data_IF_215979739343
#
_entry.id   IF_215979739343
#
_cell.length_a   1.000
_cell.length_b   1.000
_cell.length_c   1.000
_cell.angle_alpha   90.00
_cell.angle_beta   90.00
_cell.angle_gamma   90.00
#
_symmetry.space_group_name_H-M   'P 1'
#
loop_
_entity.id
_entity.type
_entity.pdbx_description
1 polymer ?
#
# COMPACT_ATOMS: atom_id res chain seq x y z
N UNK A 1 0.12 -17.42 -30.79
CA UNK A 1 -0.26 -16.98 -31.98
C UNK A 1 -1.01 -16.58 -31.97
N UNK A 2 -2.27 -16.56 -31.47
CA UNK A 2 -3.01 -15.60 -31.40
C UNK A 2 -3.37 -14.83 -30.37
N UNK A 3 -3.02 -15.29 -28.76
CA UNK A 3 -2.58 -13.97 -27.90
C UNK A 3 -1.45 -13.05 -28.35
N UNK A 4 -0.72 -13.43 -29.04
CA UNK A 4 0.40 -12.32 -29.39
C UNK A 4 0.12 -11.45 -30.36
N UNK A 5 -0.68 -11.80 -31.88
CA UNK A 5 -1.41 -11.41 -32.60
C UNK A 5 -2.18 -10.30 -31.59
N UNK A 6 -2.89 -10.50 -30.50
CA UNK A 6 -4.09 -9.47 -29.59
C UNK A 6 -2.86 -8.81 -28.48
N UNK A 7 -1.40 -8.40 -28.71
CA UNK A 7 -1.24 -8.11 -27.96
C UNK A 7 -1.04 -8.04 -26.42
N UNK A 8 -1.98 -9.58 -25.75
CA UNK A 8 -1.57 -9.97 -24.77
C UNK A 8 -2.76 -9.53 -24.24
N UNK A 9 -3.80 -8.81 -24.96
CA UNK A 9 -5.34 -8.35 -24.57
C UNK A 9 -6.29 -9.68 -24.35
N UNK A 10 -6.59 -10.26 -23.17
CA UNK A 10 -7.33 -11.25 -23.49
C UNK A 10 -8.83 -11.19 -23.83
N UNK A 11 -9.07 -10.12 -23.74
CA UNK A 11 -10.77 -9.67 -24.29
C UNK A 11 -10.59 -9.02 -25.42
N UNK A 12 -9.12 -9.24 -26.00
CA UNK A 12 -9.65 -9.39 -27.91
C UNK A 12 -9.63 -10.56 -28.31
N UNK A 13 -8.90 -11.74 -27.38
CA UNK A 13 -8.58 -13.06 -27.57
C UNK A 13 -9.86 -13.59 -27.69
N UNK A 14 -10.76 -13.23 -26.71
CA UNK A 14 -11.76 -13.48 -26.29
C UNK A 14 -12.88 -12.97 -27.53
N UNK A 15 -13.08 -11.99 -28.33
CA UNK A 15 -14.13 -11.40 -29.07
C UNK A 15 -13.13 -12.02 -30.22
N UNK A 16 -11.99 -12.45 -30.92
CA UNK A 16 -11.58 -13.35 -32.10
C UNK A 16 -12.13 -14.30 -31.73
N UNK A 17 -12.14 -15.17 -30.88
CA UNK A 17 -12.64 -16.35 -30.14
C UNK A 17 -14.16 -16.81 -30.84
N UNK A 18 -14.89 -15.78 -30.47
CA UNK A 18 -16.12 -15.96 -30.52
C UNK A 18 -16.75 -15.50 -31.69
N UNK A 19 -16.02 -14.58 -32.91
CA UNK A 19 -16.24 -14.43 -33.90
C UNK A 19 -15.83 -15.62 -34.73
N UNK A 20 -14.75 -16.13 -34.24
CA UNK A 20 -14.23 -17.50 -35.00
C UNK A 20 -14.75 -18.66 -34.65
N UNK A 21 -15.99 -18.68 -33.96
CA UNK A 21 -17.41 -20.05 -33.80
C UNK A 21 -17.16 -20.66 -32.83
N UNK A 22 -16.05 -20.10 -31.97
CA UNK A 22 -15.61 -20.70 -30.55
C UNK A 22 -16.61 -20.16 -29.21
N UNK A 23 -17.94 -21.22 -28.73
CA UNK A 23 -18.55 -20.81 -27.56
C UNK A 23 -17.65 -21.22 -26.21
N UNK A 24 -17.30 -20.38 -25.65
CA UNK A 24 -16.87 -20.16 -24.64
C UNK A 24 -17.05 -19.15 -23.73
N UNK A 25 -16.76 -18.76 -22.34
CA UNK A 25 -17.11 -17.23 -21.93
C UNK A 25 -15.50 -16.83 -21.72
N UNK A 26 -15.82 -16.11 -21.52
CA UNK A 26 -14.31 -15.15 -20.80
C UNK A 26 -13.57 -15.87 -19.52
N UNK A 27 -14.47 -16.15 -18.51
CA UNK A 27 -14.27 -16.72 -17.34
C UNK A 27 -13.41 -18.29 -17.77
N UNK A 28 -13.85 -18.66 -18.75
CA UNK A 28 -13.27 -20.31 -18.97
C UNK A 28 -11.87 -20.10 -20.09
N UNK A 29 -11.53 -18.97 -20.52
CA UNK A 29 -10.21 -18.36 -21.48
C UNK A 29 -9.43 -18.21 -20.64
N UNK A 30 -9.83 -17.46 -19.84
CA UNK A 30 -8.85 -16.94 -18.41
C UNK A 30 -8.51 -18.23 -17.48
N UNK A 31 -9.50 -18.86 -17.11
CA UNK A 31 -9.20 -20.22 -16.82
C UNK A 31 -8.12 -21.08 -17.04
N UNK A 32 -8.28 -21.43 -18.45
CA UNK A 32 -7.22 -21.63 -19.78
C UNK A 32 -6.35 -21.52 -19.45
N UNK A 33 -5.90 -19.70 -19.79
CA UNK A 33 -4.70 -19.40 -20.00
C UNK A 33 -3.56 -18.87 -18.38
N UNK A 34 -4.63 -19.54 -17.58
CA UNK A 34 -3.72 -19.38 -16.32
C UNK A 34 -3.21 -20.86 -16.47
N UNK A 35 -4.32 -21.77 -16.42
CA UNK A 35 -3.88 -23.22 -16.90
C UNK A 35 -2.63 -23.94 -17.35
N UNK A 36 -2.37 -23.11 -18.19
CA UNK A 36 -1.20 -23.23 -19.58
C UNK A 36 -0.17 -22.01 -19.65
N UNK A 37 -0.21 -21.57 -18.83
CA UNK A 37 1.04 -20.17 -18.58
C UNK A 37 0.59 -19.37 -19.79
N UNK A 38 0.25 -18.84 -20.41
CA UNK A 38 -0.58 -18.30 -21.92
C UNK A 38 -0.36 -16.98 -21.01
N UNK A 39 0.51 -16.15 -21.25
CA UNK A 39 0.09 -15.33 -21.21
C UNK A 39 1.18 -14.43 -19.09
N UNK A 40 1.01 -15.64 -18.69
CA UNK A 40 1.56 -15.52 -17.63
C UNK A 40 3.24 -15.15 -17.47
N UNK A 41 3.29 -13.41 -17.49
CA UNK A 41 4.57 -13.16 -16.85
C UNK A 41 4.70 -13.55 -15.41
N UNK A 42 5.75 -14.30 -14.37
CA UNK A 42 5.66 -14.34 -13.36
C UNK A 42 5.76 -12.54 -12.61
N UNK A 43 5.63 -12.55 -11.69
CA UNK A 43 5.74 -10.62 -11.04
C UNK A 43 7.25 -10.93 -11.18
N UNK A 44 7.34 -10.00 -11.91
CA UNK A 44 8.76 -9.75 -11.27
C UNK A 44 9.09 -9.39 -9.74
N UNK A 45 10.27 -10.35 -8.79
CA UNK A 45 10.23 -10.06 -7.59
C UNK A 45 10.11 -8.76 -7.40
N UNK A 46 9.41 -7.93 -6.26
CA UNK A 46 9.57 -6.48 -6.44
C UNK A 46 10.78 -6.17 -5.35
N UNK A 47 11.34 -5.53 -5.50
CA UNK A 47 12.93 -5.57 -5.75
C UNK A 47 13.52 -5.75 -4.04
N UNK A 48 13.68 -6.66 -3.70
CA UNK A 48 14.67 -7.18 -2.05
C UNK A 48 15.26 -5.69 -1.87
N UNK A 49 14.22 -4.74 -1.28
CA UNK A 49 14.80 -3.96 -0.16
C UNK A 49 15.24 -4.14 0.63
N UNK A 50 16.60 -4.48 1.13
CA UNK A 50 17.71 -4.13 2.55
C UNK A 50 16.97 -3.60 2.85
N UNK A 51 16.69 -2.96 4.36
CA UNK A 51 16.89 -2.34 5.07
C UNK A 51 17.75 -2.23 6.65
N UNK A 52 18.38 -1.32 6.90
CA UNK A 52 19.09 -1.69 8.14
C UNK A 52 18.37 -1.29 9.23
N UNK A 53 18.35 -2.05 10.62
CA UNK A 53 17.89 -1.60 11.50
C UNK A 53 18.09 -0.31 12.34
N UNK A 54 16.09 0.09 12.34
CA UNK A 54 15.97 1.89 12.42
C UNK A 54 16.09 2.64 11.11
N UNK A 55 16.33 2.05 10.17
CA UNK A 55 16.67 3.24 8.71
C UNK A 55 14.80 3.16 8.49
N UNK A 56 14.04 2.72 8.22
CA UNK A 56 13.12 3.23 7.87
C UNK A 56 11.87 2.66 8.34
N UNK A 57 10.85 3.60 8.47
CA UNK A 57 9.27 3.15 8.97
C UNK A 57 8.17 3.91 7.37
N UNK A 58 7.62 2.75 7.62
CA UNK A 58 6.92 3.16 6.19
C UNK A 58 5.38 3.80 7.55
N UNK A 59 5.08 4.59 6.67
CA UNK A 59 3.12 5.05 7.12
C UNK A 59 2.36 5.02 6.32
N UNK A 60 0.60 4.59 6.42
CA UNK A 60 -0.12 4.76 5.79
C UNK A 60 -1.86 4.92 6.20
N UNK A 61 -2.49 5.03 5.30
CA UNK A 61 -3.67 5.43 5.94
C UNK A 61 -4.43 5.02 4.62
N UNK A 62 -5.80 3.87 5.20
CA UNK A 62 -6.58 3.68 4.39
C UNK A 62 -8.13 3.92 5.01
N UNK A 63 -8.86 3.76 4.61
CA UNK A 63 -10.41 3.99 5.08
C UNK A 63 -10.97 2.41 4.85
N UNK A 64 -11.52 1.64 6.00
CA UNK A 64 -12.55 0.84 5.84
C UNK A 64 -14.05 0.91 7.20
N UNK A 65 -14.55 -0.28 6.66
CA UNK A 65 -15.84 -0.34 7.07
C UNK A 65 -15.65 -1.04 8.26
N UNK A 66 -16.10 -0.82 9.21
CA UNK A 66 -15.94 -1.88 10.99
C UNK A 66 -17.51 -1.75 11.29
N UNK A 67 -17.91 -2.87 11.73
CA UNK A 67 -19.00 -2.87 12.61
C UNK A 67 -18.35 -2.19 13.94
N UNK A 68 -19.38 -1.48 14.61
CA UNK A 68 -19.17 -0.47 15.92
C UNK A 68 -20.49 -0.78 16.39
N UNK A 69 -20.19 -1.71 17.76
CA UNK A 69 -21.98 -1.46 18.30
C UNK A 69 -22.96 -1.77 17.64
N UNK A 70 -23.20 -2.64 16.43
CA UNK A 70 -24.51 -3.25 15.52
C UNK A 70 -24.18 -2.20 14.34
N UNK A 71 -23.25 -1.49 14.27
CA UNK A 71 -23.85 -0.15 13.13
C UNK A 71 -22.56 -0.64 12.14
N UNK A 72 -22.49 -0.12 10.98
CA UNK A 72 -21.12 -0.42 10.23
C UNK A 72 -20.85 1.43 10.41
N UNK A 73 -19.71 1.32 10.39
CA UNK A 73 -19.10 2.76 10.26
C UNK A 73 -18.21 2.83 9.75
N UNK A 74 -17.53 3.78 8.75
CA UNK A 74 -16.57 4.03 7.99
C UNK A 74 -15.10 4.99 8.84
N UNK A 75 -14.39 4.35 8.97
CA UNK A 75 -12.83 4.91 10.14
C UNK A 75 -11.88 4.65 8.99
N UNK A 76 -11.02 5.88 8.91
CA UNK A 76 -9.26 5.29 8.87
C UNK A 76 -8.46 4.39 9.25
N UNK A 77 -7.83 3.89 9.06
CA UNK A 77 -6.91 2.99 9.47
C UNK A 77 -5.60 3.33 9.31
N UNK A 78 -4.94 4.27 10.34
CA UNK A 78 -3.63 4.50 9.96
C UNK A 78 -2.60 3.43 10.76
N UNK A 79 -1.46 3.29 10.20
CA UNK A 79 -0.86 1.69 10.05
C UNK A 79 0.83 2.45 9.99
N UNK A 80 1.84 1.83 10.70
CA UNK A 80 3.41 1.95 10.36
C UNK A 80 4.01 0.89 10.44
N UNK A 81 4.87 0.67 9.82
CA UNK A 81 5.31 -1.29 9.62
C UNK A 81 7.32 -0.33 9.92
N UNK A 82 7.85 -0.91 10.72
CA UNK A 82 9.26 -1.01 10.37
C UNK A 82 9.73 -1.80 9.05
N UNK A 83 10.52 -1.33 8.44
CA UNK A 83 10.57 -2.01 7.50
C UNK A 83 11.99 -3.05 7.29
N UNK A 84 12.43 -3.15 8.68
CA UNK A 84 13.91 -4.40 8.99
C UNK A 84 12.97 -5.19 9.60
N UNK A 85 12.16 -5.20 10.51
CA UNK A 85 11.69 -6.17 11.56
C UNK A 85 9.96 -6.32 11.07
N UNK A 86 9.34 -6.10 10.24
CA UNK A 86 8.10 -5.97 10.34
C UNK A 86 7.60 -5.65 10.94
N UNK A 87 7.82 -5.23 12.48
CA UNK A 87 7.01 -4.69 13.44
C UNK A 87 5.77 -3.78 13.30
N UNK A 88 4.44 -4.08 13.34
CA UNK A 88 3.46 -3.07 13.21
C UNK A 88 2.91 -2.91 13.93
N UNK A 89 2.50 -1.71 13.97
CA UNK A 89 1.32 -0.71 15.10
C UNK A 89 0.33 0.09 14.08
N UNK A 90 -0.79 -0.06 14.46
CA UNK A 90 -1.95 0.54 14.11
C UNK A 90 -3.11 0.64 14.63
N UNK A 91 -3.44 1.79 14.60
CA UNK A 91 -4.91 2.38 14.85
C UNK A 91 -6.10 2.88 14.11
N UNK A 92 -7.32 2.75 14.80
CA UNK A 92 -8.68 3.39 13.88
C UNK A 92 -8.98 4.60 14.54
N UNK A 93 -9.21 5.73 13.46
CA UNK A 93 -9.48 6.80 13.55
C UNK A 93 -11.30 7.36 13.09
N UNK A 94 -11.82 8.15 13.27
CA UNK A 94 -13.40 8.67 12.36
C UNK A 94 -12.78 9.26 11.59
N UNK A 95 -12.12 10.09 11.79
CA UNK A 95 -11.22 10.98 10.70
C UNK A 95 -9.69 11.31 11.13
N UNK A 96 -9.14 11.14 10.19
CA UNK A 96 -7.64 11.16 10.08
C UNK A 96 -7.16 12.64 9.42
N UNK A 97 -6.43 13.52 10.25
CA UNK A 97 -6.18 15.00 9.66
C UNK A 97 -5.03 14.91 10.64
N UNK A 98 -4.07 16.26 10.49
CA UNK A 98 -2.61 16.59 10.60
C UNK A 98 -2.78 16.10 12.55
N UNK A 99 -3.17 16.59 13.10
CA UNK A 99 -2.78 16.49 14.40
C UNK A 99 -3.09 14.84 14.92
N UNK A 100 -4.28 13.99 14.15
CA UNK A 100 -4.19 12.88 14.51
C UNK A 100 -3.08 11.71 13.88
N UNK A 101 -2.44 12.15 12.98
CA UNK A 101 -1.04 11.89 12.44
C UNK A 101 0.09 11.97 13.27
N UNK A 102 0.33 13.08 13.73
CA UNK A 102 1.03 13.75 15.23
C UNK A 102 0.95 12.75 16.22
N UNK A 103 -0.44 12.38 16.75
CA UNK A 103 -0.50 11.63 17.71
C UNK A 103 -0.38 10.48 17.61
N UNK A 104 -1.09 9.48 15.97
CA UNK A 104 -0.37 8.01 15.98
C UNK A 104 1.23 7.95 15.97
N UNK A 105 1.76 8.87 15.11
CA UNK A 105 3.16 8.66 15.01
C UNK A 105 4.20 8.85 16.23
N UNK A 106 3.47 9.82 17.46
CA UNK A 106 3.51 9.61 18.85
C UNK A 106 4.03 8.12 19.30
N UNK A 107 2.59 7.70 19.33
CA UNK A 107 1.98 6.52 19.79
C UNK A 107 3.15 4.86 19.43
N UNK A 108 2.88 5.55 17.86
CA UNK A 108 3.51 4.68 16.90
C UNK A 108 5.31 4.60 17.93
N UNK A 109 5.83 5.63 17.45
CA UNK A 109 7.32 5.61 17.75
C UNK A 109 7.09 5.61 19.27
N UNK A 110 6.64 5.58 20.64
CA UNK A 110 6.76 5.01 21.85
C UNK A 110 6.62 3.05 21.99
N UNK A 111 5.62 2.94 21.22
CA UNK A 111 5.49 1.48 20.74
C UNK A 111 6.69 0.78 20.48
N UNK A 112 7.45 1.29 19.60
CA UNK A 112 8.48 0.66 19.01
C UNK A 112 9.87 1.28 19.84
N UNK A 113 9.69 1.90 20.38
CA UNK A 113 10.52 2.19 21.61
C UNK A 113 11.54 3.33 21.09
N UNK A 114 11.72 3.68 20.00
CA UNK A 114 12.38 4.85 19.44
C UNK A 114 11.98 5.48 17.93
N UNK A 115 12.67 6.20 17.08
CA UNK A 115 12.75 6.72 15.74
C UNK A 115 13.55 6.31 15.29
N UNK A 116 12.90 5.80 13.87
CA UNK A 116 13.89 5.57 12.52
C UNK A 116 14.72 6.77 11.80
N UNK A 117 15.50 6.46 11.08
CA UNK A 117 16.00 7.64 10.40
C UNK A 117 15.17 8.33 9.53
N UNK A 118 13.93 7.59 9.09
CA UNK A 118 13.22 7.92 7.92
C UNK A 118 11.72 7.39 8.24
N UNK A 119 10.75 8.34 8.14
CA UNK A 119 9.14 7.61 8.23
C UNK A 119 8.94 8.45 6.44
N UNK A 120 8.73 6.98 6.03
CA UNK A 120 8.12 6.91 4.67
C UNK A 120 6.94 6.98 4.61
N UNK A 121 5.79 8.18 4.25
CA UNK A 121 4.99 8.72 4.04
C UNK A 121 4.00 8.27 2.24
N UNK A 122 2.80 7.98 2.02
CA UNK A 122 2.09 8.38 0.25
C UNK A 122 2.00 9.55 0.66
N UNK A 123 1.71 10.27 -1.18
CA UNK A 123 1.72 11.77 -1.25
C UNK A 123 0.23 12.27 -0.18
N UNK A 124 -0.09 12.38 0.95
CA UNK A 124 -1.10 12.65 1.77
C UNK A 124 -0.85 14.29 2.12
N UNK A 125 -1.95 14.95 2.05
CA UNK A 125 -2.36 16.34 2.18
C UNK A 125 -1.45 16.48 3.63
N UNK A 126 -1.80 15.79 4.54
CA UNK A 126 -1.64 15.49 6.01
C UNK A 126 -0.29 15.93 6.25
N UNK A 127 0.74 15.54 5.48
CA UNK A 127 2.51 15.38 5.35
C UNK A 127 2.98 16.89 4.47
N UNK A 128 2.75 16.50 3.16
CA UNK A 128 3.19 16.81 2.11
C UNK A 128 2.45 17.87 1.63
N UNK A 129 3.19 19.09 1.48
CA UNK A 129 2.72 20.45 1.11
C UNK A 129 2.90 20.85 -0.03
N UNK A 130 3.74 19.97 -0.94
CA UNK A 130 4.14 20.07 -2.67
C UNK A 130 5.07 19.16 -2.60
N UNK A 131 5.08 18.67 -3.69
CA UNK A 131 6.16 17.45 -4.62
C UNK A 131 5.72 16.32 -4.19
N UNK A 132 6.64 15.71 -4.61
CA UNK A 132 6.99 13.89 -4.37
C UNK A 132 8.22 13.42 -4.27
N UNK A 133 8.35 11.80 -4.30
CA UNK A 133 9.68 11.64 -3.88
C UNK A 133 10.86 12.58 -3.37
N UNK A 134 12.03 12.78 -3.83
CA UNK A 134 12.75 13.10 -3.48
C UNK A 134 12.39 14.72 -3.52
N UNK A 135 11.95 15.57 -4.20
CA UNK A 135 11.32 16.45 -4.11
C UNK A 135 9.89 17.49 -3.61
N UNK A 136 9.68 16.36 -2.36
CA UNK A 136 9.03 16.44 -1.36
C UNK A 136 9.03 17.72 -0.33
N UNK A 137 8.42 18.45 -0.33
CA UNK A 137 8.28 19.53 0.66
C UNK A 137 6.98 19.09 1.72
N UNK A 138 7.83 19.07 2.91
CA UNK A 138 6.41 18.49 4.09
C UNK A 138 6.18 20.01 4.98
N UNK A 139 4.66 19.84 4.63
CA UNK A 139 4.31 21.01 5.71
C UNK A 139 5.20 21.63 6.99
N UNK A 140 5.52 22.96 6.96
CA UNK A 140 6.39 23.34 8.43
C UNK A 140 6.43 22.29 9.58
N UNK A 141 4.70 22.77 9.78
CA UNK A 141 4.79 21.87 11.67
C UNK A 141 5.10 20.53 11.45
N UNK A 142 5.18 19.91 10.42
CA UNK A 142 5.12 18.85 10.41
C UNK A 142 6.96 18.04 10.33
N UNK A 143 7.56 18.75 9.56
CA UNK A 143 8.69 19.32 9.27
C UNK A 143 9.41 19.28 10.94
N UNK A 144 9.05 20.20 11.64
CA UNK A 144 9.20 20.70 13.11
C UNK A 144 8.89 19.48 13.84
N UNK A 145 7.98 18.68 13.43
CA UNK A 145 7.39 17.42 14.24
C UNK A 145 8.89 16.31 13.81
N UNK A 146 9.25 15.93 12.61
CA UNK A 146 9.94 15.08 12.64
C UNK A 146 11.59 15.34 13.10
N UNK A 147 11.83 16.51 13.08
CA UNK A 147 13.21 17.23 13.59
C UNK A 147 12.97 16.90 15.34
N UNK A 148 11.88 16.89 15.84
CA UNK A 148 11.90 17.11 17.71
C UNK A 148 12.03 15.34 17.37
N UNK A 149 11.57 14.14 16.44
CA UNK A 149 11.31 13.10 17.28
C UNK A 149 12.91 12.64 16.60
N UNK A 150 13.90 13.24 15.85
CA UNK A 150 14.93 12.77 14.78
C UNK A 150 14.97 11.58 13.63
N UNK A 151 13.66 11.91 12.91
CA UNK A 151 13.48 11.76 11.88
C UNK A 151 13.06 12.59 10.51
N UNK A 152 13.24 12.13 9.63
CA UNK A 152 12.65 13.01 8.13
C UNK A 152 12.06 12.23 7.27
N UNK A 153 10.54 12.97 7.25
CA UNK A 153 9.72 12.73 6.09
C UNK A 153 9.87 12.80 5.29
N UNK A 154 9.81 10.93 4.05
CA UNK A 154 10.36 10.76 2.82
C UNK A 154 9.13 10.22 2.02
N UNK A 155 8.35 11.09 0.68
CA UNK A 155 7.63 10.31 0.07
C UNK A 155 7.79 9.30 -0.85
N UNK A 156 6.71 8.43 -1.19
CA UNK A 156 6.91 7.70 -2.82
C UNK A 156 7.19 8.90 -3.76
N UNK A 157 8.27 8.16 -4.82
CA UNK A 157 7.91 8.99 -6.57
C UNK A 157 6.93 8.53 -7.04
N UNK A 158 6.26 9.41 -7.87
CA UNK A 158 5.77 8.90 -8.54
C UNK A 158 5.72 7.79 -9.88
N UNK A 159 4.66 6.59 -9.70
CA UNK A 159 5.27 5.51 -10.19
C UNK A 159 6.19 4.51 -9.91
N UNK A 160 6.37 4.42 -8.58
CA UNK A 160 7.04 3.56 -7.64
C UNK A 160 5.95 2.92 -7.02
N UNK A 161 5.12 2.78 -7.48
CA UNK A 161 4.17 1.98 -6.31
C UNK A 161 4.15 0.22 -5.62
N UNK A 162 5.49 -0.56 -5.85
CA UNK A 162 5.90 -1.63 -5.47
C UNK A 162 6.68 -1.56 -4.20
N UNK A 163 6.94 0.14 -3.69
CA UNK A 163 7.12 0.30 -2.50
C UNK A 163 6.24 0.12 -1.33
N UNK A 164 4.74 0.46 -1.98
CA UNK A 164 3.56 0.42 -0.85
C UNK A 164 3.08 -0.98 -0.66
N UNK A 165 3.54 -1.85 -1.52
CA UNK A 165 3.15 -3.26 -1.38
C UNK A 165 2.93 -4.42 -0.09
N UNK A 166 4.14 -3.47 1.13
CA UNK A 166 4.47 -3.80 2.09
C UNK A 166 3.64 -3.74 3.22
N UNK A 167 2.69 -2.51 3.66
CA UNK A 167 1.88 -2.50 4.05
C UNK A 167 0.36 -2.80 3.57
N UNK A 168 0.13 -2.89 2.57
CA UNK A 168 -1.06 -3.49 1.96
C UNK A 168 -1.40 -4.54 2.25
N UNK A 169 -0.01 -5.57 2.29
CA UNK A 169 -0.52 -7.35 2.81
C UNK A 169 -0.58 -7.59 4.68
N UNK A 170 0.16 -7.22 5.36
CA UNK A 170 -0.07 -6.94 6.70
C UNK A 170 -1.28 -6.52 7.26
N UNK A 171 -1.87 -5.69 6.68
CA UNK A 171 -3.47 -5.01 6.97
C UNK A 171 -4.29 -5.83 6.30
N UNK A 172 -4.00 -6.15 5.21
CA UNK A 172 -5.41 -7.16 4.67
C UNK A 172 -5.14 -8.14 5.17
N UNK A 173 -4.67 -9.34 5.91
CA UNK A 173 -4.32 -10.23 6.62
C UNK A 173 -4.25 -9.88 8.30
N UNK A 174 -4.80 -9.04 9.02
CA UNK A 174 -5.40 -9.33 10.03
C UNK A 174 -7.02 -8.16 10.16
N UNK A 175 -7.11 -7.62 9.06
CA UNK A 175 -8.55 -7.70 9.30
C UNK A 175 -9.52 -8.68 8.80
N UNK A 176 -8.70 -9.54 8.29
CA UNK A 176 -9.20 -11.29 8.11
C UNK A 176 -9.35 -11.96 9.99
N UNK A 177 -8.39 -11.77 10.27
CA UNK A 177 -8.57 -12.22 11.68
C UNK A 177 -9.43 -11.98 13.06
N UNK A 178 -9.50 -10.54 12.24
CA UNK A 178 -10.71 -9.72 13.59
C UNK A 178 -12.21 -10.08 12.99
N UNK A 179 -12.41 -11.04 12.10
CA UNK A 179 -14.23 -11.41 12.15
C UNK A 179 -13.88 -12.44 11.93
N UNK A 180 -13.07 -13.38 12.47
CA UNK A 180 -13.09 -14.71 12.37
C UNK A 180 -13.03 -15.33 14.09
#
# INVERSE_FOLDING_TARGET
>A
ELFDRCKGNLVRVHEELVVGGAELSYTALTAFCRRHGIGYTPPTPAGQYDFAPGEELQHDTSPHDLELGGKKRRVQTASAVLCYSRMLFFQCYPNFRRFDCKVFLTEALRFIGGATTRVMIDNTHVVVLRGSGRDMVPVPEMAAFGERFGFQFVAHAIGNENRSGRVERPLSAQFLVMHS
#
